data_IF_631943521880
#
_entry.id   IF_631943521880
#
_cell.length_a   1.000
_cell.length_b   1.000
_cell.length_c   1.000
_cell.angle_alpha   90.00
_cell.angle_beta   90.00
_cell.angle_gamma   90.00
#
_symmetry.space_group_name_H-M   'P 1'
#
loop_
_entity.id
_entity.type
_entity.pdbx_description
1 polymer ?
#
# COMPACT_ATOMS: atom_id res chain seq x y z
N UNK A 1 10.55 -60.33 -3.73
CA UNK A 1 10.14 -59.48 -4.51
C UNK A 1 8.91 -58.08 -4.01
N UNK A 2 8.92 -56.80 -3.81
CA UNK A 2 8.21 -55.81 -3.52
C UNK A 2 7.24 -55.91 -2.52
N UNK A 3 7.16 -54.35 -1.57
CA UNK A 3 7.92 -52.92 -2.13
C UNK A 3 6.87 -52.43 -1.16
N UNK A 4 7.82 -51.38 0.34
CA UNK A 4 6.81 -50.33 0.43
C UNK A 4 5.50 -50.23 0.86
N UNK A 5 5.17 -50.56 2.31
CA UNK A 5 3.66 -49.84 2.88
C UNK A 5 3.84 -49.22 3.80
N UNK A 6 4.53 -48.39 3.68
CA UNK A 6 5.28 -47.13 5.27
C UNK A 6 5.23 -45.95 4.96
N UNK A 7 5.07 -45.87 3.38
CA UNK A 7 4.40 -44.08 2.60
C UNK A 7 3.10 -43.76 2.76
N UNK A 8 2.82 -43.93 3.61
CA UNK A 8 0.72 -43.66 3.64
C UNK A 8 0.18 -42.74 4.75
N UNK A 9 1.47 -42.48 5.90
CA UNK A 9 0.98 -41.95 6.95
C UNK A 9 1.92 -40.26 7.08
N UNK A 10 2.45 -40.09 6.26
CA UNK A 10 3.39 -38.23 6.46
C UNK A 10 2.79 -37.76 4.85
N UNK A 11 1.49 -37.78 4.46
CA UNK A 11 0.98 -37.58 3.31
C UNK A 11 0.16 -35.81 3.78
N UNK A 12 -0.56 -35.80 5.43
CA UNK A 12 -1.09 -34.33 5.68
C UNK A 12 0.20 -33.76 6.96
N UNK A 13 0.88 -32.96 6.01
CA UNK A 13 1.84 -31.57 6.62
C UNK A 13 1.64 -31.26 5.34
N UNK A 14 1.69 -31.31 4.04
CA UNK A 14 1.92 -30.37 3.20
C UNK A 14 0.62 -29.48 2.41
N UNK A 15 -0.47 -29.27 3.07
CA UNK A 15 -1.06 -28.54 2.52
C UNK A 15 -1.55 -27.10 3.27
N UNK A 16 -0.57 -26.85 4.34
CA UNK A 16 -0.86 -25.59 4.42
C UNK A 16 0.17 -24.38 3.88
N UNK A 17 0.78 -24.60 2.95
CA UNK A 17 1.86 -23.66 2.50
C UNK A 17 1.85 -23.63 0.80
N UNK A 18 0.74 -23.17 0.46
CA UNK A 18 0.49 -22.57 -1.11
C UNK A 18 -0.96 -22.57 -0.75
N UNK A 19 -1.35 -21.41 -1.14
CA UNK A 19 -0.97 -20.15 -1.19
C UNK A 19 -2.10 -19.15 -1.72
N UNK A 20 -2.07 -17.88 -0.70
CA UNK A 20 -2.54 -16.50 -0.85
C UNK A 20 -1.47 -15.77 -1.12
N UNK A 21 -0.24 -15.71 -1.55
CA UNK A 21 0.61 -14.84 -1.93
C UNK A 21 -0.04 -13.88 -3.32
N UNK A 22 -1.64 -13.33 -2.51
CA UNK A 22 -2.27 -12.34 -3.52
C UNK A 22 -0.86 -11.86 -4.20
N UNK A 23 -0.35 -11.93 -5.57
CA UNK A 23 0.34 -11.11 -6.17
C UNK A 23 -1.13 -9.93 -6.42
N UNK A 24 -0.66 -8.46 -5.46
CA UNK A 24 -1.72 -7.60 -5.63
C UNK A 24 -0.80 -7.08 -6.63
N UNK A 25 -1.62 -7.37 -7.72
CA UNK A 25 -1.28 -6.43 -9.12
C UNK A 25 -1.31 -4.99 -8.90
N UNK A 26 -2.55 -4.61 -8.62
CA UNK A 26 -3.24 -4.02 -8.60
C UNK A 26 -4.22 -2.96 -7.26
N UNK A 27 -3.66 -1.98 -7.36
CA UNK A 27 -4.70 -1.21 -5.83
C UNK A 27 -5.90 -0.56 -6.91
N UNK A 28 -7.09 -1.13 -6.64
CA UNK A 28 -8.52 0.08 -7.03
C UNK A 28 -9.04 1.10 -5.94
N UNK A 29 -8.70 2.55 -6.61
CA UNK A 29 -8.91 3.13 -5.74
C UNK A 29 -10.64 4.07 -6.09
N UNK A 30 -11.22 5.25 -5.92
CA UNK A 30 -12.47 5.63 -6.19
C UNK A 30 -12.38 6.31 -7.33
N UNK A 31 -13.32 6.49 -8.27
CA UNK A 31 -13.01 7.20 -9.32
C UNK A 31 -12.82 6.05 -10.75
N UNK A 32 -13.24 4.83 -10.48
CA UNK A 32 -12.60 3.62 -10.83
C UNK A 32 -11.07 3.76 -11.42
N UNK A 33 -10.22 4.49 -10.49
CA UNK A 33 -8.56 4.60 -10.98
C UNK A 33 -8.07 3.43 -10.38
N UNK A 34 -7.16 2.67 -10.89
CA UNK A 34 -6.00 1.90 -10.70
C UNK A 34 -5.04 2.06 -10.70
N UNK A 35 -4.14 1.84 -9.55
CA UNK A 35 -2.50 2.13 -9.37
C UNK A 35 -2.38 0.54 -9.53
N UNK A 36 -0.94 0.38 -10.16
CA UNK A 36 0.07 -0.66 -10.65
C UNK A 36 0.89 -0.66 -8.66
N UNK A 37 0.87 -2.15 -8.88
CA UNK A 37 1.93 -2.65 -7.31
C UNK A 37 3.23 -2.39 -7.91
N UNK A 38 3.71 -1.82 -8.92
CA UNK A 38 5.43 -1.57 -9.44
C UNK A 38 4.90 0.05 -9.02
N UNK A 39 4.13 0.43 -9.49
CA UNK A 39 4.27 2.01 -9.16
C UNK A 39 3.90 2.49 -7.13
N UNK A 40 3.14 1.44 -6.83
CA UNK A 40 3.32 1.50 -5.10
C UNK A 40 4.77 1.17 -4.70
N UNK A 41 5.22 0.25 -5.46
CA UNK A 41 6.82 -0.46 -4.91
C UNK A 41 7.54 0.24 -4.94
N UNK A 42 7.92 1.05 -6.33
CA UNK A 42 8.80 1.79 -6.67
C UNK A 42 9.12 3.09 -5.71
N UNK A 43 7.50 3.64 -5.32
CA UNK A 43 7.59 4.44 -4.47
C UNK A 43 7.75 4.37 -2.60
N UNK A 44 7.32 2.88 -2.60
CA UNK A 44 7.95 2.34 -1.02
C UNK A 44 8.94 2.31 -0.89
N UNK A 45 10.00 2.36 -2.36
CA UNK A 45 11.47 1.55 -2.10
C UNK A 45 11.95 3.34 -2.12
N UNK A 46 11.27 4.37 -2.03
CA UNK A 46 12.16 5.40 -2.55
C UNK A 46 11.73 6.39 -0.87
N UNK A 47 10.91 5.59 -0.33
CA UNK A 47 9.97 6.56 0.67
C UNK A 47 10.50 5.64 2.38
N UNK A 48 10.88 4.49 2.50
CA UNK A 48 10.99 3.86 3.00
C UNK A 48 12.31 4.22 3.70
N UNK A 49 13.47 4.75 3.17
CA UNK A 49 15.08 4.89 3.40
C UNK A 49 14.79 6.15 4.27
N UNK A 50 14.23 6.66 3.74
CA UNK A 50 13.98 8.38 4.29
C UNK A 50 12.90 8.04 5.93
N UNK A 51 12.10 7.35 6.02
CA UNK A 51 11.56 6.98 6.97
C UNK A 51 12.34 6.51 7.71
N UNK A 52 12.91 5.58 7.92
CA UNK A 52 14.48 4.58 8.55
C UNK A 52 15.33 6.00 8.47
N UNK A 53 15.56 6.64 8.44
CA UNK A 53 16.20 7.74 9.00
C UNK A 53 17.80 6.96 7.70
N UNK A 54 17.55 6.23 6.95
CA UNK A 54 18.89 5.83 6.41
C UNK A 54 19.47 6.64 5.18
N UNK A 55 18.01 7.79 5.05
CA UNK A 55 18.87 8.68 3.98
C UNK A 55 18.34 9.78 4.49
N UNK A 56 19.01 11.30 4.46
CA UNK A 56 19.01 12.26 4.47
C UNK A 56 18.06 12.68 3.91
N UNK A 57 17.14 13.55 4.18
CA UNK A 57 16.57 14.62 2.85
C UNK A 57 16.47 15.80 3.45
N UNK A 58 16.61 16.60 2.38
CA UNK A 58 16.67 18.31 2.94
C UNK A 58 14.66 18.69 3.59
N UNK A 59 13.62 17.99 3.29
CA UNK A 59 12.33 17.92 3.75
C UNK A 59 11.77 17.40 5.16
N UNK A 60 11.82 17.96 6.06
CA UNK A 60 11.49 16.89 7.08
C UNK A 60 10.25 16.52 6.88
N UNK A 61 10.22 15.30 7.59
CA UNK A 61 9.42 14.20 7.69
C UNK A 61 7.97 14.58 8.20
N UNK A 62 7.85 15.89 9.31
CA UNK A 62 6.82 16.58 9.74
C UNK A 62 5.93 16.83 8.67
N UNK A 63 6.35 17.78 7.53
CA UNK A 63 5.13 17.89 6.05
C UNK A 63 4.66 16.76 5.75
N UNK A 64 5.40 15.64 5.70
CA UNK A 64 4.62 13.95 5.68
C UNK A 64 3.88 13.32 6.57
N UNK A 65 3.89 13.85 7.55
CA UNK A 65 3.11 13.58 8.28
C UNK A 65 1.58 13.30 7.73
N UNK A 66 0.68 12.22 7.90
CA UNK A 66 -0.33 11.62 7.91
C UNK A 66 -1.88 11.89 9.03
N UNK A 67 -2.20 13.09 9.16
CA UNK A 67 -3.05 13.70 10.21
C UNK A 67 -4.92 13.94 9.71
N UNK A 68 -4.96 13.04 8.95
CA UNK A 68 -6.51 13.03 8.38
C UNK A 68 -7.10 12.02 8.73
N UNK A 69 -8.49 11.24 8.27
CA UNK A 69 -9.76 10.99 9.37
C UNK A 69 -9.55 9.50 9.02
N UNK A 70 -8.51 8.80 8.34
CA UNK A 70 -8.61 7.49 8.41
C UNK A 70 -8.30 6.81 9.77
N UNK A 71 -8.98 5.52 10.48
CA UNK A 71 -8.92 5.25 11.71
C UNK A 71 -7.97 3.68 11.50
N UNK A 72 -7.71 3.05 12.84
CA UNK A 72 -7.06 2.26 12.54
C UNK A 72 -5.15 1.96 12.22
N UNK A 73 -4.80 3.56 11.63
CA UNK A 73 -3.64 3.36 11.98
C UNK A 73 -2.61 3.80 12.71
N UNK A 74 -1.59 3.06 12.80
CA UNK A 74 -0.49 3.74 13.71
C UNK A 74 -0.22 4.77 14.22
N UNK A 75 0.18 5.37 15.18
CA UNK A 75 0.24 6.33 15.96
C UNK A 75 1.38 7.70 15.30
N UNK A 76 2.39 7.08 14.24
CA UNK A 76 3.20 8.08 13.36
C UNK A 76 2.95 7.25 11.94
N UNK A 77 2.49 7.84 11.34
CA UNK A 77 2.02 7.18 9.70
C UNK A 77 2.33 8.69 9.07
N UNK A 78 3.20 7.54 7.98
CA UNK A 78 3.42 9.56 6.81
C UNK A 78 3.17 9.01 5.48
N UNK A 79 2.35 10.00 4.63
CA UNK A 79 2.38 9.81 3.19
C UNK A 79 3.13 10.44 2.18
N UNK A 80 3.14 9.70 1.27
CA UNK A 80 3.62 9.83 -0.21
C UNK A 80 2.62 9.47 -1.34
N UNK A 81 2.80 11.04 -2.24
CA UNK A 81 2.31 11.71 -3.50
C UNK A 81 2.61 9.85 -4.53
N UNK A 82 1.53 9.44 -5.07
CA UNK A 82 1.63 8.45 -6.28
C UNK A 82 0.90 9.04 -7.59
N UNK A 83 0.02 9.38 -7.81
CA UNK A 83 -0.53 9.81 -8.55
C UNK A 83 -1.68 10.90 -8.59
N UNK A 84 -2.43 11.13 -9.52
CA UNK A 84 -3.29 11.97 -9.67
C UNK A 84 -4.74 11.67 -10.60
N UNK A 85 -6.12 11.76 -10.40
CA UNK A 85 -7.08 11.68 -11.50
C UNK A 85 -7.57 12.91 -12.01
N UNK A 86 -8.07 13.25 -13.18
CA UNK A 86 -8.13 14.47 -13.51
C UNK A 86 -9.20 14.58 -13.91
N UNK A 87 -10.65 15.43 -13.91
CA UNK A 87 -11.83 15.46 -14.60
C UNK A 87 -11.73 15.97 -16.53
N UNK A 88 -12.51 15.63 -17.20
CA UNK A 88 -12.57 16.11 -18.59
C UNK A 88 -12.20 17.45 -18.98
N UNK A 89 -11.97 18.48 -18.13
CA UNK A 89 -11.80 19.52 -18.02
C UNK A 89 -9.95 19.69 -17.66
N UNK A 90 -9.18 18.68 -17.20
CA UNK A 90 -8.13 18.46 -16.49
C UNK A 90 -7.53 18.62 -15.23
N UNK A 91 -9.08 19.26 -14.65
CA UNK A 91 -9.13 19.59 -13.44
C UNK A 91 -8.36 18.68 -12.41
N UNK A 92 -7.15 18.55 -11.44
CA UNK A 92 -7.27 17.49 -10.68
C UNK A 92 -8.53 17.34 -9.58
N UNK A 93 -9.02 15.85 -9.52
CA UNK A 93 -10.27 15.38 -8.95
C UNK A 93 -9.93 15.03 -7.79
N UNK A 94 -9.22 14.45 -7.71
CA UNK A 94 -8.53 12.95 -6.40
C UNK A 94 -7.66 12.87 -6.61
N UNK A 95 -6.12 12.71 -5.47
CA UNK A 95 -4.67 12.58 -5.29
C UNK A 95 -4.62 11.59 -4.87
N UNK A 96 -3.96 10.52 -4.91
CA UNK A 96 -3.73 9.06 -4.37
C UNK A 96 -2.30 9.17 -3.41
N UNK A 97 -2.17 8.64 -2.71
CA UNK A 97 -1.33 8.25 -1.35
C UNK A 97 -0.99 6.95 -1.13
N UNK A 98 0.90 6.75 -1.03
CA UNK A 98 0.45 5.98 -0.47
C UNK A 98 1.48 6.27 1.46
N UNK A 99 0.76 5.07 2.38
CA UNK A 99 1.10 5.57 3.56
C UNK A 99 1.69 4.33 3.82
N UNK A 100 2.76 4.85 4.99
CA UNK A 100 4.34 3.97 5.39
C UNK A 100 4.01 4.69 7.00
N UNK A 101 3.95 3.58 7.57
CA UNK A 101 4.27 3.76 9.35
C UNK A 101 5.89 3.82 9.49
N UNK A 102 5.95 4.66 10.99
CA UNK A 102 7.35 5.13 11.12
C UNK A 102 8.33 4.20 11.42
N UNK A 103 7.83 2.71 11.64
CA UNK A 103 8.86 1.26 11.57
C UNK A 103 9.63 1.74 10.25
N UNK A 104 8.91 1.95 8.86
CA UNK A 104 8.70 1.58 7.43
C UNK A 104 7.81 0.17 7.17
N UNK A 105 6.65 -0.20 7.65
CA UNK A 105 6.17 -0.38 7.10
C UNK A 105 4.87 -0.10 5.68
N UNK A 106 4.53 -0.99 5.12
CA UNK A 106 3.83 -0.49 4.41
C UNK A 106 2.00 -1.27 4.53
N UNK A 107 1.33 0.79 4.95
CA UNK A 107 -0.43 0.60 5.73
C UNK A 107 -1.05 0.30 4.53
N UNK A 108 -0.62 0.39 3.21
CA UNK A 108 -1.40 0.51 1.80
C UNK A 108 -1.58 2.11 1.17
N UNK A 109 -2.94 1.87 0.27
CA UNK A 109 -2.47 3.19 -0.51
C UNK A 109 -4.40 4.14 -0.45
N UNK A 110 -4.28 5.42 -0.27
CA UNK A 110 -5.19 5.38 0.09
C UNK A 110 -5.79 7.15 -1.32
N UNK A 111 -7.18 7.39 -2.06
CA UNK A 111 -7.30 8.16 -2.36
C UNK A 111 -7.96 9.18 -1.78
N UNK A 112 -8.23 10.30 -1.90
CA UNK A 112 -8.77 11.78 -1.63
C UNK A 112 -9.92 11.59 -1.70
N UNK A 113 -10.66 12.12 -0.94
CA UNK A 113 -12.08 12.11 -1.91
C UNK A 113 -12.13 13.27 -3.55
N UNK A 114 -13.45 13.38 -3.80
CA UNK A 114 -13.83 14.15 -5.13
C UNK A 114 -13.49 15.69 -4.83
N UNK A 115 -12.61 16.02 -5.13
CA UNK A 115 -12.21 17.79 -5.15
C UNK A 115 -11.81 18.07 -3.45
N UNK A 116 -11.30 16.99 -2.74
CA UNK A 116 -10.99 16.99 -1.66
C UNK A 116 -9.81 16.86 -1.18
N UNK A 117 -9.12 17.69 -0.12
CA UNK A 117 -7.62 17.84 -0.03
C UNK A 117 -7.93 16.69 1.13
N UNK A 118 -5.93 16.21 1.42
CA UNK A 118 -5.67 14.91 2.03
C UNK A 118 -6.04 15.08 3.65
N UNK A 119 -7.12 14.56 3.85
CA UNK A 119 -7.24 14.16 5.16
C UNK A 119 -8.99 14.42 5.41
N UNK A 120 -9.32 15.34 4.47
CA UNK A 120 -10.76 15.34 4.55
C UNK A 120 -11.54 14.21 4.54
N UNK A 121 -11.68 13.42 3.47
CA UNK A 121 -12.61 12.32 3.18
C UNK A 121 -11.46 11.03 2.34
N UNK A 122 -10.48 10.68 2.84
CA UNK A 122 -9.38 9.51 2.26
C UNK A 122 -10.15 8.72 2.47
N UNK A 123 -10.04 7.36 1.73
CA UNK A 123 -10.22 6.15 1.47
C UNK A 123 -9.84 5.24 0.88
N UNK A 124 -9.74 4.21 1.50
CA UNK A 124 -8.51 3.26 1.08
C UNK A 124 -8.93 2.73 -0.47
N UNK A 125 -7.71 2.14 -1.39
CA UNK A 125 -7.86 1.67 -2.39
C UNK A 125 -7.53 0.28 -1.97
N UNK A 126 -8.59 -0.30 -2.37
CA UNK A 126 -8.96 -2.02 -2.40
C UNK A 126 -8.00 -2.73 -3.28
N UNK A 127 -7.04 -3.82 -2.73
CA UNK A 127 -6.44 -4.94 -3.67
C UNK A 127 -7.44 -5.52 -3.98
N UNK A 128 -6.86 -5.88 -5.34
CA UNK A 128 -7.62 -6.69 -6.29
C UNK A 128 -6.78 -7.83 -7.11
#
# INVERSE_FOLDING_TARGET
MHSNCLLSCLGIWIISIIGVVQCISEYRCGNNHVISNDEVQRVYNQARPVVLGQVRQSTPLSGAKYTGNLCGLPKLTYHWFLNYSKDNYSQVVMSYFLLISADGELQGVISTGWKMELGQEDTWCGEA
#
